data_IF_480745904362
#
_entry.id   IF_480745904362
#
_cell.length_a   1.000
_cell.length_b   1.000
_cell.length_c   1.000
_cell.angle_alpha   90.00
_cell.angle_beta   90.00
_cell.angle_gamma   90.00
#
_symmetry.space_group_name_H-M   'P 1'
#
loop_
_entity.id
_entity.type
_entity.pdbx_description
1 polymer ?
#
# COMPACT_ATOMS: atom_id res chain seq x y z
N UNK A 1 8.87 28.05 6.97
CA UNK A 1 7.77 27.60 6.70
C UNK A 1 6.96 26.50 6.96
N UNK A 2 5.86 27.04 7.84
CA UNK A 2 5.37 25.64 8.83
C UNK A 2 4.68 24.76 7.92
N UNK A 3 5.15 23.56 8.28
CA UNK A 3 4.80 22.14 8.06
C UNK A 3 3.37 22.07 8.68
N UNK A 4 1.94 21.87 8.39
CA UNK A 4 1.14 21.35 8.63
C UNK A 4 1.01 20.11 9.31
N UNK A 5 1.05 20.36 10.71
CA UNK A 5 0.48 19.54 11.56
C UNK A 5 -0.35 18.19 11.33
N UNK A 6 -1.36 18.80 9.98
CA UNK A 6 -2.15 18.13 9.62
C UNK A 6 -1.79 16.16 9.00
N UNK A 7 -2.02 15.55 10.18
CA UNK A 7 -1.99 14.39 9.35
C UNK A 7 -3.12 13.60 8.46
N UNK A 8 -2.71 13.34 7.34
CA UNK A 8 -3.51 13.22 6.11
C UNK A 8 -4.75 12.01 6.47
N UNK A 9 -5.61 11.71 5.84
CA UNK A 9 -6.54 10.64 6.14
C UNK A 9 -6.46 9.86 4.85
N UNK A 10 -6.45 8.67 4.36
CA UNK A 10 -6.58 7.74 3.64
C UNK A 10 -7.66 6.50 3.56
N UNK A 11 -8.01 5.87 2.46
CA UNK A 11 -8.77 4.85 2.41
C UNK A 11 -8.19 3.83 1.65
N UNK A 12 -8.34 2.28 2.21
CA UNK A 12 -8.17 1.52 1.53
C UNK A 12 -9.69 0.80 1.67
N UNK A 13 -9.81 0.47 0.48
CA UNK A 13 -10.83 -0.32 -0.05
C UNK A 13 -10.65 -2.15 -0.03
N UNK A 14 -11.21 -2.58 0.44
CA UNK A 14 -11.03 -4.37 1.02
C UNK A 14 -12.06 -4.89 -0.55
N UNK A 15 -11.38 -5.84 -1.75
CA UNK A 15 -11.91 -5.79 -2.83
C UNK A 15 -12.54 -6.95 -2.83
N UNK A 16 -12.42 -7.15 -1.27
CA UNK A 16 -13.42 -8.97 -1.17
C UNK A 16 -14.68 -9.17 -1.28
N UNK A 17 -15.44 -9.52 -2.04
CA UNK A 17 -16.90 -9.49 -2.14
C UNK A 17 -17.42 -8.37 -3.21
N UNK A 18 -16.83 -7.31 -3.27
CA UNK A 18 -17.18 -6.10 -4.07
C UNK A 18 -17.07 -6.18 -5.67
N UNK A 19 -18.23 -5.90 -6.08
CA UNK A 19 -18.04 -5.65 -7.65
C UNK A 19 -17.38 -4.16 -7.72
N UNK A 20 -16.96 -4.25 -8.96
CA UNK A 20 -15.79 -3.38 -9.67
C UNK A 20 -16.76 -1.83 -9.43
N UNK A 21 -18.09 -1.82 -10.14
CA UNK A 21 -18.64 -0.79 -9.70
C UNK A 21 -19.14 -0.25 -8.37
N UNK A 22 -19.49 -1.47 -7.27
CA UNK A 22 -19.16 -1.02 -6.18
C UNK A 22 -17.79 -0.04 -5.41
N UNK A 23 -16.85 -0.42 -5.77
CA UNK A 23 -15.23 0.02 -5.71
C UNK A 23 -15.20 1.22 -6.48
N UNK A 24 -15.67 1.40 -7.38
CA UNK A 24 -15.88 3.07 -8.08
C UNK A 24 -16.23 3.49 -7.20
N UNK A 25 -17.76 3.51 -6.74
CA UNK A 25 -18.55 4.32 -6.28
C UNK A 25 -18.00 4.85 -5.14
N UNK A 26 -16.92 4.30 -4.16
CA UNK A 26 -16.85 4.38 -3.00
C UNK A 26 -15.50 4.79 -3.52
N UNK A 27 -14.94 4.85 -4.19
CA UNK A 27 -13.43 5.46 -4.54
C UNK A 27 -13.84 7.03 -5.11
N UNK A 28 -14.76 7.20 -5.67
CA UNK A 28 -15.54 8.90 -6.06
C UNK A 28 -15.85 9.07 -4.53
N UNK A 29 -16.48 8.82 -4.18
CA UNK A 29 -16.95 9.59 -2.55
C UNK A 29 -16.05 9.19 -1.72
N UNK A 30 -14.47 8.24 -1.67
CA UNK A 30 -14.10 8.77 -0.33
C UNK A 30 -13.23 10.36 -1.29
N UNK A 31 -12.68 10.42 -2.21
CA UNK A 31 -12.46 11.65 -2.76
C UNK A 31 -13.10 12.81 -2.41
N UNK A 32 -14.82 12.94 -2.54
CA UNK A 32 -15.56 13.69 -2.49
C UNK A 32 -15.76 14.14 -0.91
N UNK A 33 -15.06 13.07 -0.07
CA UNK A 33 -15.38 13.22 1.24
C UNK A 33 -13.90 14.20 1.60
N UNK A 34 -13.24 14.04 1.14
CA UNK A 34 -11.79 14.95 1.12
C UNK A 34 -10.46 13.48 1.59
N UNK A 35 -10.61 12.70 1.29
CA UNK A 35 -9.45 12.08 1.51
C UNK A 35 -8.33 11.78 0.85
N UNK A 36 -7.44 11.68 1.24
CA UNK A 36 -6.23 12.06 0.36
C UNK A 36 -5.49 10.41 -0.42
N UNK A 37 -6.34 9.58 -0.14
CA UNK A 37 -5.80 8.51 -1.12
C UNK A 37 -6.75 7.44 -1.08
N UNK A 38 -6.51 6.84 -2.40
CA UNK A 38 -7.80 5.20 -2.18
C UNK A 38 -6.81 4.36 -2.85
N UNK A 39 -6.60 3.36 -1.84
CA UNK A 39 -5.90 2.52 -2.16
C UNK A 39 -6.81 0.68 -2.04
N UNK A 40 -6.44 -0.43 -2.56
CA UNK A 40 -6.64 -1.68 -2.05
C UNK A 40 -5.79 -2.69 -1.88
N UNK A 41 -6.02 -3.78 -1.63
CA UNK A 41 -5.08 -4.89 -1.46
C UNK A 41 -5.05 -5.90 -2.45
N UNK A 42 -4.00 -6.39 -2.61
CA UNK A 42 -3.94 -7.17 -3.41
C UNK A 42 -3.74 -8.68 -3.32
N UNK A 43 -4.72 -9.21 -3.43
CA UNK A 43 -5.62 -10.74 -2.95
C UNK A 43 -6.00 -11.36 -4.14
N UNK A 44 -5.84 -12.79 -4.30
CA UNK A 44 -6.56 -13.19 -5.75
C UNK A 44 -8.13 -13.62 -5.16
N UNK A 45 -8.23 -14.14 -4.13
CA UNK A 45 -9.28 -14.60 -3.50
C UNK A 45 -9.65 -13.97 -2.04
N UNK A 46 -10.95 -13.90 -1.82
CA UNK A 46 -11.62 -13.69 -0.46
C UNK A 46 -11.91 -14.73 0.31
N UNK A 47 -11.92 -15.94 -0.49
CA UNK A 47 -12.01 -17.23 0.40
C UNK A 47 -11.34 -17.00 1.93
N UNK A 48 -10.43 -16.74 1.89
CA UNK A 48 -9.24 -16.80 3.34
C UNK A 48 -10.68 -16.36 4.00
N UNK A 49 -11.40 -15.26 4.05
CA UNK A 49 -11.84 -14.55 4.81
C UNK A 49 -13.75 -15.09 4.87
N UNK A 50 -13.69 -15.92 3.94
CA UNK A 50 -15.72 -16.58 3.47
C UNK A 50 -16.31 -15.57 2.75
N UNK A 51 -15.39 -14.42 1.86
CA UNK A 51 -15.54 -13.04 1.57
C UNK A 51 -15.92 -13.59 -0.24
N UNK A 52 -15.89 -14.58 -0.85
CA UNK A 52 -16.13 -14.93 -2.45
C UNK A 52 -15.05 -14.15 -2.78
N UNK A 53 -14.92 -13.88 -4.36
CA UNK A 53 -14.14 -13.39 -5.38
C UNK A 53 -13.20 -11.83 -4.71
N UNK A 54 -12.29 -11.69 -5.61
CA UNK A 54 -11.66 -10.01 -5.52
C UNK A 54 -11.07 -9.79 -6.51
N UNK A 55 -10.93 -8.87 -6.92
CA UNK A 55 -10.85 -8.17 -8.28
C UNK A 55 -9.10 -7.63 -8.02
N UNK A 56 -8.25 -8.28 -9.60
CA UNK A 56 -7.55 -7.54 -9.65
C UNK A 56 -6.85 -6.16 -9.09
N UNK A 57 -6.30 -6.12 -8.60
CA UNK A 57 -5.87 -4.69 -8.12
C UNK A 57 -5.55 -4.01 -9.07
N UNK A 58 -4.34 -4.01 -9.73
CA UNK A 58 -3.91 -3.21 -10.67
C UNK A 58 -4.79 -3.01 -12.13
N UNK A 59 -5.88 -3.67 -11.97
CA UNK A 59 -6.99 -3.24 -13.13
C UNK A 59 -7.83 -2.66 -12.46
N UNK A 60 -8.52 -2.70 -11.36
CA UNK A 60 -8.92 -1.69 -10.91
C UNK A 60 -8.33 -0.28 -10.23
N UNK A 61 -7.38 -0.44 -9.82
CA UNK A 61 -6.17 0.92 -9.60
C UNK A 61 -6.38 1.64 -10.94
N UNK A 62 -6.22 0.93 -11.87
CA UNK A 62 -6.55 1.72 -13.27
C UNK A 62 -8.16 2.26 -13.73
N UNK A 63 -8.84 1.71 -13.12
CA UNK A 63 -10.08 2.16 -13.05
C UNK A 63 -10.51 2.87 -12.08
N UNK A 64 -9.74 2.97 -11.23
CA UNK A 64 -10.08 4.28 -9.74
C UNK A 64 -9.32 5.41 -10.40
N UNK A 65 -7.98 5.23 -10.79
CA UNK A 65 -7.30 6.33 -11.69
C UNK A 65 -8.36 7.50 -12.63
N UNK A 66 -8.80 6.35 -13.25
CA UNK A 66 -9.60 7.28 -14.61
C UNK A 66 -10.95 7.45 -13.86
N UNK A 67 -11.50 7.70 -12.92
CA UNK A 67 -12.67 7.99 -12.06
C UNK A 67 -11.86 8.97 -10.96
N UNK A 68 -10.99 9.09 -10.73
CA UNK A 68 -10.57 10.54 -9.77
C UNK A 68 -9.85 11.05 -10.21
N UNK A 69 -9.65 12.15 -9.47
CA UNK A 69 -8.57 13.35 -9.78
C UNK A 69 -7.54 13.88 -9.10
N UNK A 70 -7.78 13.51 -7.88
CA UNK A 70 -6.81 14.36 -6.66
C UNK A 70 -6.15 13.24 -5.89
N UNK A 71 -7.20 11.74 -5.43
CA UNK A 71 -6.45 11.25 -4.53
C UNK A 71 -5.51 10.13 -4.85
N UNK A 72 -4.07 10.31 -4.62
CA UNK A 72 -3.49 8.95 -4.48
C UNK A 72 -3.68 7.84 -4.87
N UNK A 73 -3.61 7.10 -5.68
CA UNK A 73 -4.03 5.50 -6.20
C UNK A 73 -2.91 4.53 -5.76
N UNK A 74 -3.29 3.32 -5.70
CA UNK A 74 -2.29 2.31 -5.08
C UNK A 74 -2.90 0.86 -4.51
N UNK A 75 -1.80 0.05 -4.55
CA UNK A 75 -1.83 -1.09 -3.64
C UNK A 75 -1.24 -0.61 -2.28
N UNK A 76 -2.00 -0.80 -1.14
CA UNK A 76 -1.43 -1.39 -0.41
C UNK A 76 -1.66 -2.96 0.65
N UNK A 77 -1.36 -3.78 0.51
CA UNK A 77 0.45 -3.62 -0.34
C UNK A 77 0.13 -4.80 -1.53
N UNK A 78 0.73 -4.26 -2.20
CA UNK A 78 1.19 -5.21 -3.40
C UNK A 78 1.91 -6.92 -2.81
N UNK A 79 1.05 -7.80 -3.18
CA UNK A 79 2.14 -9.17 -2.66
C UNK A 79 3.57 -9.47 -3.54
N UNK A 80 4.52 -9.02 -3.11
CA UNK A 80 5.17 -9.48 -4.07
C UNK A 80 5.69 -10.75 -4.10
N UNK A 81 5.23 -11.79 -3.75
CA UNK A 81 5.01 -12.91 -4.14
C UNK A 81 4.44 -13.33 -5.34
N UNK A 82 3.41 -12.66 -5.59
CA UNK A 82 2.36 -13.04 -6.99
C UNK A 82 2.59 -12.18 -8.15
N UNK A 83 3.68 -11.71 -8.22
CA UNK A 83 4.18 -10.98 -9.64
C UNK A 83 5.55 -10.93 -9.50
N UNK A 84 6.66 -10.84 -11.12
CA UNK A 84 7.84 -10.59 -11.01
C UNK A 84 7.37 -9.33 -10.72
N UNK A 85 8.49 -8.66 -10.45
CA UNK A 85 9.42 -7.19 -9.71
C UNK A 85 9.13 -6.09 -10.94
N UNK A 86 9.52 -7.07 -12.08
CA UNK A 86 9.32 -6.52 -13.29
C UNK A 86 8.05 -5.93 -14.06
N UNK A 87 7.32 -6.54 -13.83
CA UNK A 87 5.71 -7.13 -14.14
C UNK A 87 5.23 -5.18 -13.37
N UNK A 88 5.56 -5.75 -12.11
CA UNK A 88 5.06 -4.74 -11.13
C UNK A 88 5.45 -3.76 -11.51
N UNK A 89 6.64 -3.39 -11.67
CA UNK A 89 7.35 -1.96 -12.11
C UNK A 89 6.82 -1.15 -13.44
N UNK A 90 5.97 -2.39 -14.29
CA UNK A 90 5.38 -1.86 -16.08
C UNK A 90 4.36 -1.31 -15.22
N UNK A 91 3.30 -2.11 -14.10
CA UNK A 91 2.34 -1.86 -14.13
C UNK A 91 1.99 -0.43 -13.26
N UNK A 92 3.16 -0.31 -12.51
CA UNK A 92 2.96 0.89 -11.74
C UNK A 92 3.62 2.18 -12.46
N UNK A 93 4.25 1.86 -13.53
CA UNK A 93 4.79 2.93 -14.44
C UNK A 93 3.13 4.12 -15.37
N UNK A 94 2.77 2.41 -15.48
CA UNK A 94 1.33 2.52 -16.48
C UNK A 94 0.17 3.39 -15.49
N UNK A 95 0.43 2.97 -14.57
CA UNK A 95 -0.85 4.08 -13.21
C UNK A 95 -0.07 5.55 -13.08
N UNK A 96 1.24 5.37 -12.99
CA UNK A 96 1.41 6.82 -12.79
C UNK A 96 1.48 7.91 -13.53
N UNK A 97 0.97 7.10 -15.34
CA UNK A 97 0.45 7.80 -16.47
C UNK A 97 -0.52 8.08 -15.80
N UNK A 98 -0.89 6.95 -16.16
CA UNK A 98 -2.97 6.84 -15.96
C UNK A 98 -3.53 7.79 -15.14
N UNK A 99 -2.77 7.89 -13.82
CA UNK A 99 -3.37 9.01 -12.55
C UNK A 99 -2.39 10.28 -12.47
N UNK A 100 -1.79 10.40 -13.80
CA UNK A 100 -1.45 11.83 -13.79
C UNK A 100 -0.51 12.32 -12.55
N UNK A 101 0.52 11.22 -12.65
CA UNK A 101 1.54 11.45 -11.34
C UNK A 101 1.13 10.93 -9.80
N UNK A 102 0.12 10.42 -9.67
CA UNK A 102 -0.55 10.20 -8.25
C UNK A 102 -0.78 8.75 -7.41
N UNK A 103 0.36 8.23 -8.69
CA UNK A 103 0.06 6.53 -8.04
C UNK A 103 1.33 6.40 -6.75
N UNK A 104 1.15 5.17 -5.91
CA UNK A 104 2.11 5.12 -4.98
C UNK A 104 2.16 3.77 -4.77
N UNK A 105 3.37 3.03 -4.67
CA UNK A 105 4.00 1.66 -4.61
C UNK A 105 3.60 1.14 -3.01
N UNK A 106 2.33 0.41 -2.54
CA UNK A 106 2.68 -0.22 -1.26
C UNK A 106 2.99 -1.46 -1.93
N UNK A 107 4.22 -1.96 -0.82
CA UNK A 107 4.67 -3.41 -1.02
C UNK A 107 5.48 -4.41 -0.08
N UNK A 108 4.25 -5.56 0.01
CA UNK A 108 4.68 -6.32 1.05
C UNK A 108 5.51 -7.68 0.99
N UNK A 109 5.91 -8.38 1.73
CA UNK A 109 7.02 -9.24 1.52
C UNK A 109 6.40 -10.52 1.43
N UNK A 110 4.93 -10.78 1.26
CA UNK A 110 3.60 -11.90 1.02
C UNK A 110 3.89 -12.60 2.20
N UNK A 111 2.80 -13.54 2.22
CA UNK A 111 2.45 -14.55 3.13
C UNK A 111 3.36 -15.23 4.26
N UNK A 112 3.84 -15.36 5.24
CA UNK A 112 4.20 -16.00 6.22
C UNK A 112 3.77 -17.63 6.00
N UNK A 113 4.32 -19.03 5.68
CA UNK A 113 3.81 -19.85 6.33
C UNK A 113 3.05 -20.08 7.64
N UNK A 114 1.86 -20.60 7.28
CA UNK A 114 1.00 -20.90 8.27
C UNK A 114 -0.24 -19.45 8.20
N UNK A 115 0.15 -18.59 8.24
CA UNK A 115 -0.29 -16.99 8.37
C UNK A 115 -1.97 -17.37 7.63
N UNK A 116 -2.88 -16.72 8.27
CA UNK A 116 -4.64 -16.47 7.23
C UNK A 116 -4.33 -16.70 5.69
N UNK A 117 -3.50 -15.92 4.83
CA UNK A 117 -3.65 -15.91 3.24
C UNK A 117 -2.29 -16.37 2.91
N UNK A 118 -1.78 -17.74 4.09
CA UNK A 118 -0.93 -18.43 2.79
C UNK A 118 -1.58 -19.40 1.89
N UNK A 119 -2.32 -19.85 2.05
CA UNK A 119 -3.31 -20.84 1.01
C UNK A 119 -3.77 -19.72 -0.12
N UNK A 120 -3.94 -18.77 0.03
CA UNK A 120 -3.89 -18.39 -1.23
C UNK A 120 -2.79 -18.30 -2.69
N UNK A 121 -1.41 -18.19 -2.08
CA UNK A 121 -0.39 -18.62 -2.56
C UNK A 121 -0.11 -19.61 -2.87
N UNK A 122 -0.26 -20.82 -2.32
CA UNK A 122 -0.10 -21.98 -2.37
C UNK A 122 -1.11 -22.72 -3.42
N UNK A 123 -2.62 -22.03 -3.49
CA UNK A 123 -3.39 -22.23 -4.19
C UNK A 123 -2.76 -22.09 -6.10
N UNK A 124 -2.28 -20.95 -6.14
CA UNK A 124 -1.54 -21.18 -7.50
C UNK A 124 0.11 -21.47 -7.31
N UNK A 125 0.38 -22.26 -6.74
CA UNK A 125 1.52 -23.18 -6.59
C UNK A 125 2.50 -22.34 -6.27
N UNK A 126 3.01 -21.24 -5.88
CA UNK A 126 3.49 -20.35 -5.31
C UNK A 126 4.20 -20.79 -3.88
N UNK A 127 5.71 -21.14 -3.75
CA UNK A 127 6.24 -21.21 -2.21
C UNK A 127 6.56 -20.31 -1.76
N UNK A 128 5.71 -20.69 -0.11
CA UNK A 128 5.96 -19.88 1.34
C UNK A 128 7.31 -19.75 1.64
N UNK A 129 8.06 -18.71 1.65
CA UNK A 129 9.46 -18.32 1.92
C UNK A 129 9.25 -18.33 3.36
N UNK A 130 10.51 -18.87 4.28
CA UNK A 130 11.00 -18.48 5.90
C UNK A 130 10.93 -16.81 5.17
N UNK A 131 10.90 -16.29 6.56
CA UNK A 131 11.09 -14.89 7.12
C UNK A 131 12.42 -13.96 6.41
N UNK A 132 13.49 -14.82 6.75
CA UNK A 132 14.81 -14.12 6.13
C UNK A 132 14.77 -14.04 4.27
N UNK A 133 14.36 -15.22 3.97
CA UNK A 133 14.36 -15.37 2.64
C UNK A 133 13.10 -14.13 1.85
N UNK A 134 11.85 -14.38 2.76
CA UNK A 134 11.16 -12.90 2.26
C UNK A 134 11.52 -11.35 2.49
N UNK A 135 12.34 -11.20 3.21
CA UNK A 135 12.96 -9.88 3.84
C UNK A 135 14.16 -9.84 2.51
N UNK A 136 14.94 -10.68 1.88
CA UNK A 136 15.99 -10.67 0.80
C UNK A 136 14.95 -10.36 -0.46
N UNK A 137 14.17 -10.97 -0.78
CA UNK A 137 13.38 -11.03 -1.40
C UNK A 137 12.87 -9.57 -1.73
N UNK A 138 12.44 -9.52 -0.86
CA UNK A 138 11.83 -7.66 -0.75
C UNK A 138 12.85 -6.80 -0.93
N UNK A 139 13.11 -6.57 -0.32
CA UNK A 139 14.61 -5.90 -0.94
C UNK A 139 15.30 -5.63 -2.21
N UNK A 140 15.23 -7.08 -2.55
CA UNK A 140 15.80 -7.30 -3.98
C UNK A 140 14.71 -6.72 -5.50
N UNK A 141 13.26 -6.98 -5.09
CA UNK A 141 12.21 -6.74 -5.54
C UNK A 141 12.06 -4.98 -5.54
N UNK A 142 12.32 -4.18 -4.21
CA UNK A 142 12.79 -2.68 -4.36
C UNK A 142 13.58 -2.46 -5.32
N UNK A 143 15.16 -2.92 -5.38
CA UNK A 143 15.74 -2.42 -5.75
C UNK A 143 15.89 -2.88 -7.53
N UNK A 144 15.12 -3.62 -7.87
CA UNK A 144 15.06 -4.31 -9.39
C UNK A 144 13.56 -3.26 -9.94
N UNK A 145 12.72 -2.78 -9.18
CA UNK A 145 11.88 -1.90 -9.38
C UNK A 145 12.52 -0.36 -9.71
N UNK A 146 13.21 -0.34 -8.76
CA UNK A 146 13.76 1.22 -8.93
C UNK A 146 14.79 1.23 -10.18
N UNK A 147 15.40 0.23 -10.60
CA UNK A 147 16.34 0.03 -11.71
C UNK A 147 16.12 0.55 -12.76
N UNK A 148 14.45 -0.40 -13.15
CA UNK A 148 13.79 -0.50 -13.86
C UNK A 148 13.37 0.39 -14.40
N UNK A 149 12.58 1.46 -13.18
CA UNK A 149 12.04 2.70 -13.04
C UNK A 149 13.58 3.89 -13.74
N UNK A 150 14.49 3.72 -13.60
CA UNK A 150 15.36 4.55 -13.64
C UNK A 150 16.31 3.84 -14.90
N UNK A 151 15.67 3.27 -16.14
CA UNK A 151 16.12 2.65 -17.54
C UNK A 151 17.25 1.85 -17.32
N UNK A 152 17.66 1.05 -16.48
CA UNK A 152 18.61 -0.20 -16.20
C UNK A 152 18.28 -0.80 -17.38
N UNK A 153 18.62 -1.52 -18.18
CA UNK A 153 18.93 -2.47 -19.13
C UNK A 153 19.30 -4.14 -18.53
N UNK A 154 19.72 -4.21 -17.49
CA UNK A 154 20.00 -5.51 -16.66
C UNK A 154 20.08 -5.70 -15.43
N UNK A 155 19.66 -6.70 -14.56
CA UNK A 155 19.70 -7.10 -13.14
C UNK A 155 19.70 -8.54 -12.89
N UNK A 156 20.85 -8.42 -12.53
CA UNK A 156 21.19 -9.60 -11.81
C UNK A 156 21.46 -9.92 -9.79
N UNK A 157 20.29 -10.39 -9.31
CA UNK A 157 20.06 -11.00 -8.04
C UNK A 157 19.76 -12.41 -7.53
N UNK A 158 19.67 -12.51 -6.48
CA UNK A 158 19.71 -13.96 -5.98
C UNK A 158 18.24 -14.60 -6.32
N UNK A 159 17.05 -13.98 -6.36
CA UNK A 159 15.86 -13.95 -6.98
C UNK A 159 15.41 -13.57 -8.11
N UNK A 160 16.00 -12.81 -8.64
CA UNK A 160 15.34 -12.38 -10.32
C UNK A 160 16.65 -11.95 -11.22
N UNK A 161 16.40 -11.39 -12.17
CA UNK A 161 17.31 -11.08 -13.37
C UNK A 161 16.47 -10.84 -14.27
N UNK A 162 17.06 -9.68 -15.09
CA UNK A 162 16.60 -8.60 -16.38
C UNK A 162 18.04 -8.96 -17.14
N UNK A 163 17.70 -9.58 -18.53
CA UNK A 163 18.56 -9.63 -19.79
C UNK A 163 18.69 -8.28 -20.66
N UNK A 164 19.17 -7.73 -21.02
CA UNK A 164 18.98 -6.93 -22.70
C UNK A 164 18.13 -7.74 -23.42
N UNK A 165 17.07 -6.69 -24.14
CA UNK A 165 17.44 -5.30 -24.36
C UNK A 165 16.45 -4.35 -22.87
N UNK A 166 16.34 -5.75 -22.13
CA UNK A 166 15.70 -4.65 -20.61
C UNK A 166 14.02 -4.44 -20.56
N UNK A 167 13.59 -3.00 -20.19
CA UNK A 167 12.61 -2.86 -20.09
C UNK A 167 12.45 -1.03 -20.87
N UNK A 168 11.97 -0.69 -21.81
CA UNK A 168 11.65 0.50 -21.43
C UNK A 168 9.73 0.89 -20.98
N UNK A 169 10.30 2.62 -20.16
CA UNK A 169 9.24 2.60 -19.75
C UNK A 169 9.28 4.53 -20.27
N UNK A 170 8.00 4.43 -20.23
CA UNK A 170 7.55 6.13 -20.29
C UNK A 170 6.97 6.40 -19.18
N UNK A 171 8.59 6.85 -18.47
CA UNK A 171 7.98 7.65 -16.98
C UNK A 171 8.76 8.75 -16.62
N UNK A 172 8.30 10.01 -16.74
CA UNK A 172 9.14 11.16 -16.01
C UNK A 172 9.48 11.21 -14.60
N UNK A 173 8.24 10.83 -14.11
CA UNK A 173 9.06 10.61 -12.17
C UNK A 173 8.52 9.12 -11.59
N UNK A 174 9.09 8.72 -10.60
CA UNK A 174 8.61 7.35 -10.33
C UNK A 174 7.79 7.74 -9.45
N UNK A 175 6.87 6.36 -8.88
CA UNK A 175 5.84 6.60 -7.80
C UNK A 175 6.70 6.55 -6.53
N UNK A 176 6.30 7.01 -5.30
CA UNK A 176 7.22 6.37 -4.15
C UNK A 176 7.01 5.16 -3.60
N UNK A 177 7.49 4.12 -2.82
CA UNK A 177 7.92 3.12 -2.63
C UNK A 177 7.14 3.21 -1.21
N UNK A 178 6.30 2.63 -0.69
CA UNK A 178 5.79 2.21 0.87
C UNK A 178 5.51 0.73 1.53
N UNK A 179 6.35 0.88 2.16
CA UNK A 179 6.78 -0.78 2.49
C UNK A 179 5.60 -1.34 3.51
N UNK A 180 4.73 -2.34 3.55
CA UNK A 180 3.96 -2.84 4.77
C UNK A 180 4.73 -3.71 5.59
N UNK A 181 4.79 -2.94 7.08
CA UNK A 181 5.20 -3.26 7.96
C UNK A 181 4.77 -3.87 9.44
N UNK A 182 4.42 -5.44 9.98
CA UNK A 182 4.36 -5.68 11.39
C UNK A 182 5.62 -6.29 12.21
N UNK A 183 6.76 -5.38 11.79
CA UNK A 183 8.15 -5.98 12.41
C UNK A 183 9.20 -5.24 12.32
N UNK A 184 10.03 -4.82 13.35
CA UNK A 184 11.48 -4.30 13.21
C UNK A 184 11.93 -4.29 11.70
N UNK A 185 12.31 -5.66 11.28
CA UNK A 185 13.45 -5.95 10.39
C UNK A 185 12.28 -5.38 9.15
N UNK A 186 11.52 -5.57 8.82
CA UNK A 186 10.88 -5.22 8.25
C UNK A 186 10.73 -3.23 7.75
N UNK A 187 10.57 -2.87 9.16
CA UNK A 187 10.75 -1.27 9.08
C UNK A 187 11.44 -0.95 8.84
N UNK A 188 13.10 -1.40 9.64
CA UNK A 188 14.58 -1.35 9.03
C UNK A 188 14.92 -1.48 7.69
N UNK A 189 14.17 -1.86 7.13
CA UNK A 189 14.20 -2.44 5.19
C UNK A 189 13.52 -0.76 4.82
N UNK A 190 12.45 -0.48 5.00
CA UNK A 190 11.27 0.34 4.67
C UNK A 190 12.77 1.77 5.06
N UNK A 191 13.67 2.14 5.63
CA UNK A 191 14.08 3.07 6.24
C UNK A 191 15.24 3.16 5.72
N UNK A 192 15.86 1.92 4.95
CA UNK A 192 16.90 2.16 4.14
C UNK A 192 17.19 1.31 2.35
N UNK A 193 15.86 1.44 2.32
CA UNK A 193 15.45 1.31 0.92
C UNK A 193 13.95 1.63 0.20
N UNK A 194 13.02 2.32 0.62
CA UNK A 194 11.53 2.89 0.89
C UNK A 194 11.71 4.18 0.71
N UNK A 195 10.41 5.12 0.67
CA UNK A 195 10.16 6.43 0.65
C UNK A 195 9.06 6.28 1.79
N UNK A 196 8.77 5.28 2.74
CA UNK A 196 8.06 5.36 3.55
C UNK A 196 7.66 3.96 4.02
N UNK A 197 6.88 3.76 4.97
CA UNK A 197 6.31 2.84 5.77
C UNK A 197 4.82 2.74 5.96
N UNK A 198 4.11 1.60 5.84
CA UNK A 198 3.14 1.65 5.89
C UNK A 198 2.87 0.22 7.49
N UNK A 199 2.58 0.99 8.75
CA UNK A 199 2.96 0.01 9.86
C UNK A 199 1.49 -0.48 10.23
N UNK A 200 1.50 -1.78 10.33
CA UNK A 200 -0.69 -2.22 10.84
C UNK A 200 -0.16 -2.20 12.66
N UNK A 201 -1.67 -1.45 12.98
CA UNK A 201 -1.97 -1.36 14.02
C UNK A 201 -1.69 -2.71 15.27
N UNK A 202 -1.37 -1.71 16.12
CA UNK A 202 -1.18 -3.30 16.97
C UNK A 202 -0.60 -3.32 18.50
N UNK A 203 -0.26 -4.19 19.32
CA UNK A 203 0.59 -4.38 20.76
C UNK A 203 2.04 -3.74 20.51
N UNK A 204 2.32 -3.64 19.03
CA UNK A 204 3.90 -3.17 18.43
C UNK A 204 3.93 -1.93 18.11
N UNK A 205 2.96 -1.12 18.09
CA UNK A 205 3.15 0.04 16.95
C UNK A 205 3.85 0.98 17.33
N UNK A 206 4.12 1.37 19.00
CA UNK A 206 4.54 2.72 19.91
C UNK A 206 6.12 1.83 19.37
N UNK A 207 6.45 0.67 19.65
CA UNK A 207 7.60 -0.05 19.84
C UNK A 207 8.47 0.58 17.84
N UNK A 208 7.40 0.31 17.42
CA UNK A 208 7.91 -0.01 16.01
C UNK A 208 8.12 1.87 15.62
N UNK A 209 7.29 2.66 15.41
CA UNK A 209 7.31 3.97 15.77
C UNK A 209 8.36 4.70 16.31
N UNK A 210 8.45 4.26 17.40
CA UNK A 210 10.16 4.53 18.31
C UNK A 210 11.35 4.13 17.33
N UNK A 211 11.44 3.11 17.03
CA UNK A 211 12.22 2.55 15.55
C UNK A 211 12.16 3.42 14.16
N UNK A 212 11.35 4.35 13.69
CA UNK A 212 11.40 5.05 12.14
C UNK A 212 11.67 6.36 13.53
N UNK A 213 11.17 7.13 14.61
CA UNK A 213 11.44 8.14 15.12
C UNK A 213 13.19 8.20 15.07
N UNK A 214 13.35 7.23 15.64
CA UNK A 214 15.08 7.20 16.18
C UNK A 214 16.21 7.05 15.05
N UNK A 215 15.45 6.53 13.77
CA UNK A 215 16.38 5.90 12.54
C UNK A 215 15.92 6.97 11.47
N UNK A 216 15.04 7.87 11.40
CA UNK A 216 14.24 8.72 10.04
C UNK A 216 15.55 9.75 9.81
N UNK A 217 16.57 9.55 8.89
CA UNK A 217 17.35 10.54 7.94
C UNK A 217 17.29 11.51 7.12
N UNK A 218 15.70 10.96 6.57
CA UNK A 218 15.77 12.08 5.40
C UNK A 218 14.52 12.35 5.57
N UNK A 219 14.33 13.91 5.35
CA UNK A 219 13.04 14.86 4.81
C UNK A 219 12.08 14.31 4.02
N UNK A 220 11.12 13.84 4.07
CA UNK A 220 10.28 13.21 3.08
C UNK A 220 10.07 11.56 3.52
N UNK A 221 10.27 11.24 4.69
CA UNK A 221 10.17 9.01 4.83
C UNK A 221 8.69 9.63 4.69
N UNK A 222 7.73 8.59 4.67
CA UNK A 222 6.61 9.06 5.00
C UNK A 222 6.00 7.90 5.72
N UNK A 223 5.85 8.25 7.30
CA UNK A 223 5.39 7.18 7.95
C UNK A 223 3.64 7.17 8.24
N UNK A 224 2.98 5.97 8.26
CA UNK A 224 1.63 5.62 8.16
C UNK A 224 0.85 4.42 8.31
N UNK A 225 -0.07 4.44 9.23
CA UNK A 225 -0.95 3.79 9.80
C UNK A 225 -1.76 3.08 9.58
N UNK A 226 -1.86 1.40 9.18
CA UNK A 226 -3.37 0.92 8.97
C UNK A 226 -4.15 0.90 10.25
N UNK A 227 -5.55 1.87 10.69
CA UNK A 227 -6.47 1.37 11.49
C UNK A 227 -7.03 1.15 11.28
N UNK A 228 -8.26 0.62 12.03
CA UNK A 228 -9.69 0.09 11.93
C UNK A 228 -10.40 1.40 12.17
N UNK A 229 -11.56 1.36 11.33
CA UNK A 229 -12.40 2.97 11.73
C UNK A 229 -13.85 2.56 12.05
N UNK A 230 -14.48 3.07 12.71
CA UNK A 230 -16.21 3.15 12.84
C UNK A 230 -16.53 5.07 13.40
N UNK A 231 -17.94 4.97 13.08
CA UNK A 231 -17.96 6.26 13.30
C UNK A 231 -18.06 6.97 14.73
N UNK A 232 -18.17 5.86 15.76
CA UNK A 232 -18.40 6.44 16.87
C UNK A 232 -16.65 6.54 17.18
N UNK A 233 -15.17 6.60 15.73
CA UNK A 233 -14.02 6.70 16.15
C UNK A 233 -13.68 6.82 14.84
N UNK A 234 -13.97 7.95 14.15
CA UNK A 234 -13.42 8.27 12.67
C UNK A 234 -12.44 8.35 12.90
N UNK A 235 -11.07 8.91 13.90
CA UNK A 235 -10.29 9.32 13.46
C UNK A 235 -9.39 7.76 13.67
N UNK A 236 -9.49 6.62 13.99
CA UNK A 236 -9.01 5.32 14.56
C UNK A 236 -9.00 5.46 16.15
N UNK A 237 -9.92 4.86 16.48
CA UNK A 237 -10.19 4.94 18.09
C UNK A 237 -9.20 4.12 18.96
N UNK A 238 -8.19 3.66 18.29
CA UNK A 238 -7.51 2.94 19.13
C UNK A 238 -5.58 3.63 19.24
N UNK A 239 -5.41 4.89 18.57
CA UNK A 239 -4.24 5.74 18.43
C UNK A 239 -4.45 6.53 19.57
N UNK A 240 -3.29 6.26 20.74
CA UNK A 240 -2.47 7.83 21.67
C UNK A 240 -2.32 8.77 20.64
N UNK A 241 -2.83 10.06 21.23
CA UNK A 241 -1.80 11.12 21.22
C UNK A 241 -0.20 11.53 20.99
N UNK A 242 0.23 10.18 21.49
CA UNK A 242 1.82 10.29 20.99
C UNK A 242 1.92 9.71 19.56
N UNK A 243 0.96 8.35 19.57
CA UNK A 243 1.29 7.89 18.35
C UNK A 243 1.09 8.70 17.26
N UNK A 244 -0.71 9.71 17.26
CA UNK A 244 -0.75 10.36 16.30
C UNK A 244 0.29 11.79 15.89
N UNK A 245 1.19 11.69 16.41
CA UNK A 245 2.03 13.18 16.52
C UNK A 245 3.16 12.24 15.93
N UNK A 246 3.32 11.19 15.04
CA UNK A 246 4.44 10.42 14.57
C UNK A 246 4.28 10.48 13.26
N UNK A 247 2.39 10.39 12.91
CA UNK A 247 2.14 9.98 11.40
C UNK A 247 1.95 10.83 10.80
N UNK A 248 2.36 10.84 9.75
CA UNK A 248 2.05 11.48 8.18
C UNK A 248 0.89 11.35 8.00
N UNK A 249 0.46 9.97 8.15
CA UNK A 249 -0.96 9.39 7.32
C UNK A 249 -1.40 8.46 8.34
N UNK A 250 -3.16 8.32 8.24
CA UNK A 250 -3.54 7.17 8.47
C UNK A 250 -4.12 6.20 7.25
N UNK A 251 -4.62 5.23 7.64
CA UNK A 251 -5.23 4.52 6.56
C UNK A 251 -6.29 3.72 7.13
N UNK A 252 -7.24 4.25 6.75
CA UNK A 252 -8.84 4.00 6.80
C UNK A 252 -9.21 2.88 6.49
N UNK A 253 -9.84 1.24 7.21
CA UNK A 253 -10.32 -0.01 5.86
C UNK A 253 -11.67 0.10 5.68
N UNK A 254 -12.12 0.00 4.76
CA UNK A 254 -13.50 0.15 4.63
C UNK A 254 -13.53 -1.59 3.84
N UNK A 255 -14.98 -1.96 4.29
CA UNK A 255 -15.21 -3.52 3.25
C UNK A 255 -16.43 -2.99 2.84
N UNK A 256 -16.54 -3.96 1.74
CA UNK A 256 -18.13 -4.51 1.14
C UNK A 256 -19.04 -4.80 2.03
N UNK A 257 -20.09 -4.97 1.81
CA UNK A 257 -20.71 -3.63 1.57
C UNK A 257 -20.55 -2.28 2.11
N UNK A 258 -19.86 -1.16 1.21
CA UNK A 258 -19.59 -0.24 1.43
C UNK A 258 -20.76 1.02 1.67
N UNK A 259 -20.81 1.06 3.24
CA UNK A 259 -21.52 2.26 3.93
C UNK A 259 -20.90 3.46 3.14
N UNK A 260 -21.45 4.00 1.95
CA UNK A 260 -21.02 5.50 1.59
C UNK A 260 -21.50 6.86 2.04
N UNK A 261 -22.10 6.37 3.18
CA UNK A 261 -23.07 7.55 3.66
C UNK A 261 -21.84 7.82 5.36
N UNK A 262 -21.63 6.88 5.94
CA UNK A 262 -20.49 6.36 6.34
C UNK A 262 -18.93 7.05 6.61
N UNK A 263 -19.16 6.82 5.24
CA UNK A 263 -17.58 7.01 4.68
C UNK A 263 -18.06 8.41 5.01
N UNK A 264 -18.76 9.09 4.28
CA UNK A 264 -18.67 10.37 3.77
C UNK A 264 -18.86 11.29 5.41
N UNK A 265 -19.56 11.15 6.07
CA UNK A 265 -19.34 11.32 7.75
C UNK A 265 -18.01 11.55 8.56
N UNK A 266 -17.61 9.79 8.08
CA UNK A 266 -15.91 9.98 8.60
C UNK A 266 -14.96 11.10 8.13
N UNK A 267 -15.25 11.00 6.70
CA UNK A 267 -14.16 12.13 5.98
C UNK A 267 -14.78 13.30 6.38
N UNK A 268 -15.75 14.01 6.41
CA UNK A 268 -15.86 15.30 6.90
C UNK A 268 -15.79 15.77 8.22
N UNK A 269 -16.12 14.45 9.40
CA UNK A 269 -15.30 14.63 10.93
C UNK A 269 -14.14 15.13 10.79
N UNK A 270 -12.82 14.33 10.32
CA UNK A 270 -11.57 14.52 10.05
C UNK A 270 -11.08 15.49 9.54
N UNK A 271 -11.68 15.99 8.31
CA UNK A 271 -11.11 17.02 7.91
C UNK A 271 -11.75 18.45 8.33
N UNK A 272 -12.36 18.88 9.18
CA UNK A 272 -12.87 19.61 10.33
C UNK A 272 -12.02 20.01 11.43
N UNK A 273 -10.82 19.15 11.44
CA UNK A 273 -9.95 19.35 12.52
C UNK A 273 -8.71 20.11 12.08
#
# INVERSE_FOLDING_TARGET
>A
MVVSDMVLNDVVLSPFGATASEMLEAARCAEDSGFSAVMTYDHLTGAMLDRGHSNDPFVLLGAIAAVTETVRVGPLVANMMNRHPAQLAVAMASLQTLSSGRAVLGLGSGSAPGSRFAGEQETIGIELLDGPSRTRRLKESIQLVRQVWAGETSFRGEFFSIEEPGLQLDLASPPPIIIGASGRKTVQLALAHADGVNITSGPKLQELLDVVANHRSSTGFETSVHVPVSLDHPEGGELTEAERGQLDRRVLAFSAPFDLRAMAQIGQAINRK
#
